data_IF_371321463799
#
_entry.id   IF_371321463799
#
_cell.length_a   1.000
_cell.length_b   1.000
_cell.length_c   1.000
_cell.angle_alpha   90.00
_cell.angle_beta   90.00
_cell.angle_gamma   90.00
#
_symmetry.space_group_name_H-M   'P 1'
#
loop_
_entity.id
_entity.type
_entity.pdbx_description
1 polymer ?
#
# COMPACT_ATOMS: atom_id res chain seq x y z
N UNK A 1 -19.04 -54.59 8.71
CA UNK A 1 -18.72 -53.12 9.80
C UNK A 1 -19.76 -52.73 10.74
N UNK A 2 -19.36 -52.57 12.05
CA UNK A 2 -20.50 -52.32 12.80
C UNK A 2 -20.36 -50.99 13.10
N UNK A 3 -21.93 -50.74 12.92
CA UNK A 3 -23.08 -49.13 12.48
C UNK A 3 -21.86 -48.00 13.68
N UNK A 4 -21.58 -48.58 15.28
CA UNK A 4 -21.07 -47.91 16.19
C UNK A 4 -20.18 -48.07 16.22
N UNK A 5 -19.17 -48.24 15.35
CA UNK A 5 -17.62 -47.87 14.65
C UNK A 5 -17.75 -46.73 13.52
N UNK A 6 -18.48 -47.35 13.32
CA UNK A 6 -18.41 -45.93 12.00
C UNK A 6 -19.42 -44.55 12.87
N UNK A 7 -19.94 -44.65 13.35
CA UNK A 7 -20.68 -43.47 13.99
C UNK A 7 -19.57 -42.56 14.88
N UNK A 8 -18.77 -43.33 15.58
CA UNK A 8 -17.63 -43.14 16.54
C UNK A 8 -16.90 -42.32 15.68
N UNK A 9 -16.40 -42.97 14.21
CA UNK A 9 -15.18 -42.02 13.63
C UNK A 9 -16.09 -41.07 13.07
N UNK A 10 -17.17 -41.17 12.95
CA UNK A 10 -17.48 -39.54 11.58
C UNK A 10 -17.95 -38.92 13.14
N UNK A 11 -18.33 -38.89 14.33
CA UNK A 11 -18.34 -38.03 15.39
C UNK A 11 -16.96 -37.31 15.75
N UNK A 12 -15.86 -37.95 15.56
CA UNK A 12 -14.09 -37.88 15.98
C UNK A 12 -13.89 -37.15 14.88
N UNK A 13 -14.37 -37.44 13.44
CA UNK A 13 -14.03 -36.42 12.37
C UNK A 13 -14.88 -34.92 12.60
N UNK A 14 -15.57 -34.70 12.72
CA UNK A 14 -16.45 -33.74 12.89
C UNK A 14 -16.06 -32.50 13.80
N UNK A 15 -15.68 -33.64 15.34
CA UNK A 15 -14.95 -32.76 16.02
C UNK A 15 -13.79 -32.38 16.17
N UNK A 16 -12.82 -32.70 15.52
CA UNK A 16 -11.62 -32.47 14.85
C UNK A 16 -11.85 -30.91 14.02
N UNK A 17 -13.16 -31.03 12.74
CA UNK A 17 -13.28 -29.97 11.77
C UNK A 17 -13.73 -29.19 12.29
N UNK A 18 -14.44 -29.10 13.83
CA UNK A 18 -14.78 -27.79 14.84
C UNK A 18 -13.97 -26.81 15.65
N UNK A 19 -12.76 -27.81 16.13
CA UNK A 19 -11.79 -27.67 16.43
C UNK A 19 -10.79 -26.76 16.05
N UNK A 20 -10.62 -26.59 14.51
CA UNK A 20 -9.84 -25.75 13.80
C UNK A 20 -10.13 -24.51 13.69
N UNK A 21 -11.59 -24.23 13.77
CA UNK A 21 -11.92 -22.89 13.49
C UNK A 21 -12.02 -22.02 14.36
N UNK A 22 -10.51 -21.61 14.71
CA UNK A 22 -9.70 -20.72 15.42
C UNK A 22 -10.61 -18.92 14.98
N UNK A 23 -11.35 -18.72 15.68
CA UNK A 23 -11.80 -17.07 15.35
C UNK A 23 -10.16 -16.23 14.59
N UNK A 24 -9.91 -16.10 13.31
CA UNK A 24 -9.59 -14.87 12.71
C UNK A 24 -9.51 -13.28 13.42
N UNK A 25 -8.94 -13.08 14.56
CA UNK A 25 -9.07 -11.94 15.16
C UNK A 25 -8.55 -10.97 14.04
N UNK A 26 -9.17 -10.32 13.66
CA UNK A 26 -8.90 -8.97 12.66
C UNK A 26 -8.48 -8.31 13.38
N UNK A 27 -7.14 -7.94 13.22
CA UNK A 27 -5.84 -6.82 13.29
C UNK A 27 -6.52 -5.69 13.33
N UNK A 28 -6.53 -4.77 14.91
CA UNK A 28 -7.51 -3.40 14.29
C UNK A 28 -6.08 -2.39 14.33
N UNK A 29 -5.80 -1.99 13.29
CA UNK A 29 -5.15 -1.14 12.47
C UNK A 29 -5.17 0.51 13.25
N UNK A 30 -4.39 1.41 13.28
CA UNK A 30 -4.18 2.55 13.54
C UNK A 30 -3.41 2.83 12.51
N UNK A 31 -3.46 4.31 11.94
CA UNK A 31 -2.82 4.56 10.55
C UNK A 31 -1.58 4.76 10.50
N UNK A 32 -1.07 5.07 11.73
CA UNK A 32 0.43 5.26 12.17
C UNK A 32 1.38 3.79 11.85
N UNK A 33 1.09 2.86 12.71
CA UNK A 33 1.41 1.71 12.89
C UNK A 33 1.62 0.93 11.59
N UNK A 34 0.45 0.80 10.64
CA UNK A 34 -0.11 0.68 9.53
C UNK A 34 0.79 1.38 8.31
N UNK A 35 0.40 2.26 8.48
CA UNK A 35 1.49 3.38 7.36
C UNK A 35 3.25 2.91 7.75
N UNK A 36 3.54 2.52 8.94
CA UNK A 36 5.51 2.07 9.07
C UNK A 36 5.15 0.84 8.20
N UNK A 37 4.59 0.20 8.57
CA UNK A 37 4.32 -1.52 7.94
C UNK A 37 4.71 -1.84 6.53
N UNK A 38 3.87 -0.70 5.88
CA UNK A 38 3.84 -1.08 4.72
C UNK A 38 4.63 -0.16 3.46
N UNK A 39 5.21 1.37 4.19
CA UNK A 39 5.88 2.16 3.61
C UNK A 39 7.40 2.17 4.41
N UNK A 40 7.80 0.69 5.08
CA UNK A 40 9.29 1.21 5.45
C UNK A 40 9.59 2.20 6.31
N UNK A 41 9.28 3.35 6.71
CA UNK A 41 9.28 4.93 7.22
C UNK A 41 8.78 4.11 8.30
N UNK A 42 10.20 4.31 9.30
CA UNK A 42 10.30 3.84 11.00
C UNK A 42 10.08 5.05 11.83
N UNK A 43 8.59 5.51 11.63
CA UNK A 43 8.38 7.17 12.50
C UNK A 43 7.01 5.91 13.33
N UNK A 44 7.43 6.87 14.87
CA UNK A 44 6.49 6.11 16.02
C UNK A 44 5.77 7.43 16.72
N UNK A 45 4.39 7.38 17.05
CA UNK A 45 3.72 8.53 17.96
C UNK A 45 2.14 8.35 17.17
N UNK A 46 2.25 9.64 17.55
CA UNK A 46 0.91 10.09 16.66
C UNK A 46 1.67 10.58 15.10
N UNK A 47 0.16 10.43 14.18
CA UNK A 47 0.26 10.73 13.17
C UNK A 47 1.03 12.17 12.39
N UNK A 48 0.45 13.24 13.27
CA UNK A 48 0.50 14.42 13.31
C UNK A 48 2.24 15.18 13.58
N UNK A 49 3.37 14.27 14.31
CA UNK A 49 4.59 14.31 14.64
C UNK A 49 4.82 13.88 13.58
N UNK A 50 4.58 13.10 12.68
CA UNK A 50 5.65 12.27 11.51
C UNK A 50 6.00 13.33 10.58
N UNK A 51 5.66 14.69 10.12
CA UNK A 51 6.08 15.56 9.42
C UNK A 51 7.35 16.40 10.14
N UNK A 52 7.21 15.98 11.14
CA UNK A 52 8.44 17.37 12.20
C UNK A 52 9.41 15.89 12.73
N UNK A 53 9.22 14.58 12.97
CA UNK A 53 10.34 13.73 12.88
C UNK A 53 10.84 13.30 12.02
N UNK A 54 10.58 13.26 10.85
CA UNK A 54 11.15 12.72 8.93
C UNK A 54 11.96 14.18 9.21
N UNK A 55 12.20 15.20 10.07
CA UNK A 55 13.15 16.06 9.40
C UNK A 55 14.47 15.61 9.69
N UNK A 56 15.60 15.53 8.47
CA UNK A 56 17.09 15.21 8.51
C UNK A 56 16.77 13.55 8.52
N UNK A 57 15.94 12.98 8.40
CA UNK A 57 15.73 11.33 8.88
C UNK A 57 15.47 10.73 7.49
N UNK A 58 14.20 11.44 6.70
CA UNK A 58 13.26 11.50 5.06
C UNK A 58 13.66 12.71 4.90
N UNK A 59 13.51 12.48 3.90
CA UNK A 59 13.12 13.40 2.25
C UNK A 59 11.64 13.50 2.74
N UNK A 60 11.44 15.21 2.34
CA UNK A 60 9.79 15.66 2.44
C UNK A 60 10.14 16.25 1.04
N UNK A 61 8.65 16.41 0.69
CA UNK A 61 8.13 17.68 -0.44
C UNK A 61 7.02 17.46 -0.44
N UNK A 62 6.47 18.14 -1.61
CA UNK A 62 5.38 18.57 -2.19
C UNK A 62 4.54 17.41 -3.15
N UNK A 63 5.52 17.02 -3.74
CA UNK A 63 5.35 16.04 -5.04
C UNK A 63 5.19 14.62 -4.56
N UNK A 64 3.78 13.25 -4.68
CA UNK A 64 3.38 12.49 -4.70
C UNK A 64 4.06 11.91 -5.57
N UNK A 65 4.93 10.23 -4.71
CA UNK A 65 5.05 9.53 -5.09
C UNK A 65 4.82 8.10 -4.52
N UNK A 66 5.14 6.66 -5.73
CA UNK A 66 4.82 5.62 -5.21
C UNK A 66 5.63 5.23 -3.81
N UNK A 67 5.30 4.97 -2.79
CA UNK A 67 5.78 4.42 -1.60
C UNK A 67 5.85 5.50 -0.45
N UNK A 68 5.59 6.96 -0.91
CA UNK A 68 5.57 8.11 -0.19
C UNK A 68 4.76 8.10 1.56
N UNK A 69 4.55 8.84 2.11
CA UNK A 69 3.50 8.77 3.44
C UNK A 69 2.63 10.19 3.12
N UNK A 70 1.48 10.07 2.52
CA UNK A 70 0.76 11.72 2.75
C UNK A 70 1.05 11.95 3.97
N UNK A 71 1.40 13.12 4.37
CA UNK A 71 1.14 13.54 5.92
C UNK A 71 0.14 14.80 5.99
N UNK A 72 -1.01 14.20 6.94
CA UNK A 72 -2.34 15.39 7.10
C UNK A 72 -2.11 15.92 8.53
N UNK A 73 -2.05 17.04 8.81
CA UNK A 73 -2.52 18.29 9.61
C UNK A 73 -3.66 17.50 10.68
N UNK A 74 -2.92 17.86 12.08
CA UNK A 74 -4.24 17.72 12.76
C UNK A 74 -4.88 18.66 12.64
N UNK A 75 -6.21 18.41 13.14
CA UNK A 75 -7.71 19.36 12.66
C UNK A 75 -8.51 19.19 14.27
N UNK A 76 -9.44 20.05 14.68
CA UNK A 76 -10.50 19.69 15.87
C UNK A 76 -11.16 18.01 15.50
N UNK A 77 -11.50 17.97 14.05
CA UNK A 77 -11.89 16.39 14.36
C UNK A 77 -11.47 15.90 14.25
N UNK A 78 -9.79 15.66 13.54
CA UNK A 78 -8.58 14.67 13.60
C UNK A 78 -7.57 15.07 14.33
N UNK A 79 -7.68 14.99 15.81
CA UNK A 79 -6.66 15.74 16.82
C UNK A 79 -5.46 15.44 16.66
N UNK A 80 -5.06 13.69 16.14
CA UNK A 80 -3.97 13.21 15.71
C UNK A 80 -3.47 13.39 15.06
N UNK A 81 -3.90 14.01 13.91
CA UNK A 81 -3.66 14.03 12.52
C UNK A 81 -3.81 12.56 12.19
N UNK A 82 -3.31 11.98 10.55
CA UNK A 82 -3.71 10.73 10.07
C UNK A 82 -2.31 10.73 8.99
N UNK A 83 -1.95 9.57 8.13
CA UNK A 83 -0.80 9.44 7.43
C UNK A 83 -1.11 8.51 6.83
N UNK A 84 -1.33 8.30 5.36
CA UNK A 84 -1.33 7.37 4.49
C UNK A 84 -0.37 6.98 3.27
N UNK A 85 0.23 5.93 2.84
CA UNK A 85 0.67 5.30 1.79
C UNK A 85 0.25 6.08 1.05
N UNK A 86 1.32 6.07 -0.57
CA UNK A 86 0.77 6.51 -1.61
C UNK A 86 0.52 5.34 -2.54
N UNK A 87 -0.60 4.25 -2.83
CA UNK A 87 0.43 2.96 -3.74
C UNK A 87 -0.27 3.31 -5.09
N UNK A 88 -0.17 4.21 -5.85
CA UNK A 88 -0.27 4.51 -6.72
C UNK A 88 -0.20 6.38 -7.24
N UNK A 89 0.36 6.68 -8.20
CA UNK A 89 -0.03 8.35 -8.79
C UNK A 89 -0.88 7.76 -10.01
N UNK A 90 -2.01 8.26 -10.37
CA UNK A 90 -3.11 8.86 -11.53
C UNK A 90 -3.04 9.77 -12.29
N UNK A 91 -2.48 11.39 -11.66
CA UNK A 91 -2.29 12.15 -12.17
C UNK A 91 -1.01 13.37 -11.55
N UNK A 92 -0.98 14.36 -11.98
CA UNK A 92 -0.27 15.27 -10.93
C UNK A 92 -1.15 15.56 -9.70
N UNK A 93 -2.53 15.57 -9.72
CA UNK A 93 -3.70 15.87 -8.83
C UNK A 93 -4.51 15.12 -7.97
N UNK A 94 -4.18 13.60 -8.74
CA UNK A 94 -4.78 12.22 -7.81
C UNK A 94 -4.06 11.41 -7.39
N UNK A 95 -3.79 10.55 -6.32
CA UNK A 95 -3.17 9.53 -6.11
C UNK A 95 -4.16 8.63 -5.71
N UNK A 96 -3.37 7.25 -6.16
CA UNK A 96 -4.40 5.66 -4.36
C UNK A 96 -3.71 5.95 -3.49
N UNK A 97 -4.64 5.78 -2.63
CA UNK A 97 -3.87 5.67 -0.94
C UNK A 97 -3.97 4.33 -0.58
N UNK A 98 -3.36 3.67 0.42
CA UNK A 98 -3.61 2.76 1.05
C UNK A 98 -2.82 3.13 2.67
N UNK A 99 -4.13 3.04 3.32
CA UNK A 99 -4.09 3.14 4.89
C UNK A 99 -5.17 2.59 5.98
N UNK A 100 -5.31 3.02 6.92
CA UNK A 100 -6.06 1.92 8.04
C UNK A 100 -7.12 3.12 8.75
N UNK A 101 -7.73 2.63 9.60
CA UNK A 101 -8.22 3.93 10.62
C UNK A 101 -8.77 5.22 9.69
N UNK A 102 -9.49 5.22 8.81
CA UNK A 102 -9.94 6.37 8.07
C UNK A 102 -11.69 5.83 8.29
N UNK A 103 -12.25 5.28 7.02
CA UNK A 103 -13.47 5.29 7.09
C UNK A 103 -14.75 4.85 8.81
N UNK A 104 -13.86 3.56 8.94
CA UNK A 104 -14.27 2.99 10.01
C UNK A 104 -12.64 2.16 10.61
N UNK A 105 -12.96 2.29 11.58
CA UNK A 105 -12.16 1.83 13.12
C UNK A 105 -11.69 0.75 12.81
N UNK A 106 -10.09 0.52 12.88
CA UNK A 106 -9.14 -0.46 12.96
C UNK A 106 -9.31 -1.08 11.11
N UNK A 107 -9.73 -0.74 10.19
CA UNK A 107 -10.09 -1.43 8.67
C UNK A 107 -8.82 -0.67 7.97
N UNK A 108 -8.46 -1.39 7.23
CA UNK A 108 -7.68 -1.23 6.06
C UNK A 108 -8.11 -0.71 4.66
N UNK A 109 -8.28 0.38 4.64
CA UNK A 109 -8.47 0.31 2.94
C UNK A 109 -7.12 0.58 2.12
N UNK A 110 -7.66 -0.03 0.75
CA UNK A 110 -6.59 0.06 -0.44
C UNK A 110 -6.63 0.44 -1.48
N UNK A 111 -6.11 1.54 -2.18
CA UNK A 111 -6.54 1.77 -3.45
C UNK A 111 -7.48 2.97 -3.28
N UNK A 112 -7.51 3.78 -2.42
CA UNK A 112 -8.77 4.57 -2.42
C UNK A 112 -7.95 6.19 -2.85
N UNK A 113 -9.21 6.43 -3.85
CA UNK A 113 -8.48 7.78 -4.01
C UNK A 113 -8.55 9.09 -3.23
N UNK A 114 -7.41 10.25 -3.43
CA UNK A 114 -7.25 11.19 -3.26
C UNK A 114 -6.83 12.22 -4.04
N UNK A 115 -7.94 13.34 -4.45
CA UNK A 115 -7.61 14.16 -4.76
C UNK A 115 -6.79 15.61 -3.86
N UNK A 116 -5.92 16.01 -4.82
CA UNK A 116 -5.28 17.56 -4.54
C UNK A 116 -6.66 18.37 -4.68
N UNK A 117 -7.21 19.33 -4.10
CA UNK A 117 -8.13 20.55 -4.36
C UNK A 117 -7.49 22.28 -3.87
N UNK A 118 -6.24 21.85 -3.55
CA UNK A 118 -5.71 22.88 -3.40
C UNK A 118 -5.55 24.18 -4.20
N UNK A 119 -5.61 24.84 -4.53
CA UNK A 119 -5.93 26.51 -5.43
C UNK A 119 -4.49 26.38 -6.09
N UNK A 120 -3.22 26.20 -5.62
CA UNK A 120 -1.93 26.09 -6.18
C UNK A 120 -1.84 24.92 -6.78
N UNK A 121 -2.39 23.78 -6.80
CA UNK A 121 -1.98 22.35 -6.96
C UNK A 121 -0.17 21.77 -6.52
N UNK A 122 -0.37 22.10 -5.28
CA UNK A 122 0.77 22.02 -4.38
C UNK A 122 0.75 20.92 -3.38
N UNK A 123 -0.33 20.33 -3.68
CA UNK A 123 -1.30 19.13 -2.32
C UNK A 123 -0.63 19.70 -0.72
N UNK A 124 -1.53 21.03 -0.77
CA UNK A 124 -1.52 21.32 0.72
C UNK A 124 -2.50 21.11 1.41
N UNK A 125 -3.85 20.34 0.33
CA UNK A 125 -5.47 20.73 0.62
C UNK A 125 -5.97 19.33 -0.22
N UNK A 126 -5.88 18.59 0.17
CA UNK A 126 -6.82 16.95 -0.64
C UNK A 126 -8.65 16.90 0.08
N UNK A 127 -8.76 16.07 -0.69
CA UNK A 127 -10.03 15.34 -0.64
C UNK A 127 -9.81 13.70 -0.63
N UNK A 128 -10.14 12.74 0.28
CA UNK A 128 -10.26 11.38 0.03
C UNK A 128 -11.14 10.55 -0.03
N UNK A 129 -11.18 9.77 -0.71
CA UNK A 129 -12.34 8.65 -0.88
C UNK A 129 -13.41 7.98 0.88
N UNK A 130 -14.34 8.08 0.75
CA UNK A 130 -15.19 8.03 2.49
C UNK A 130 -15.59 6.63 1.96
N UNK A 131 -15.87 5.50 2.57
CA UNK A 131 -16.59 4.84 2.81
C UNK A 131 -17.93 4.50 2.96
N UNK A 132 -18.22 5.31 3.53
CA UNK A 132 -19.82 5.60 3.63
C UNK A 132 -20.78 6.36 2.93
N UNK A 133 -19.73 6.96 2.62
CA UNK A 133 -20.07 7.35 1.03
C UNK A 133 -20.29 6.82 -0.19
N UNK A 134 -19.57 6.12 -0.61
CA UNK A 134 -18.73 5.39 -1.50
C UNK A 134 -18.41 6.27 -2.61
N UNK A 135 -17.84 7.01 -2.14
CA UNK A 135 -17.11 8.35 -2.73
C UNK A 135 -16.24 9.60 -2.56
N UNK A 136 -15.62 10.20 -3.07
CA UNK A 136 -14.98 11.60 -2.34
C UNK A 136 -15.66 11.90 -1.54
N UNK A 137 -14.67 11.80 -0.38
CA UNK A 137 -15.41 12.97 0.78
C UNK A 137 -15.37 14.49 0.37
N UNK A 138 -16.55 14.76 1.34
CA UNK A 138 -17.02 16.24 0.95
C UNK A 138 -15.97 17.58 1.86
N UNK A 139 -15.32 16.60 2.93
CA UNK A 139 -14.28 17.49 3.91
C UNK A 139 -13.06 17.26 2.56
N UNK A 140 -12.56 18.59 3.11
CA UNK A 140 -11.09 19.17 2.82
C UNK A 140 -10.24 18.93 4.09
N UNK A 141 -9.30 18.40 4.00
CA UNK A 141 -7.94 18.07 4.77
C UNK A 141 -6.83 18.88 4.49
N UNK A 142 -6.38 19.48 5.33
CA UNK A 142 -4.91 20.45 5.20
C UNK A 142 -4.24 19.27 5.28
N UNK A 143 -2.58 19.18 4.31
CA UNK A 143 -1.83 18.20 4.58
C UNK A 143 -0.34 19.07 4.28
N UNK A 144 0.62 18.32 5.33
CA UNK A 144 1.82 18.46 4.97
C UNK A 144 2.63 18.39 4.17
N UNK A 145 2.53 17.48 3.28
CA UNK A 145 3.15 17.08 2.10
C UNK A 145 3.41 15.41 2.37
N UNK A 146 3.96 15.38 1.62
CA UNK A 146 4.72 13.77 1.46
C UNK A 146 6.04 13.33 2.10
N UNK A 147 6.09 12.37 3.27
CA UNK A 147 7.84 11.99 3.37
C UNK A 147 8.05 10.81 2.25
N UNK A 148 9.27 10.68 1.75
CA UNK A 148 10.04 9.86 1.05
C UNK A 148 10.87 8.71 2.22
N UNK A 149 10.19 7.49 1.76
CA UNK A 149 10.63 5.93 2.79
C UNK A 149 12.51 6.10 1.88
N UNK A 150 12.64 6.05 0.78
CA UNK A 150 13.97 5.70 0.13
C UNK A 150 13.75 4.21 -0.40
N UNK A 151 12.82 3.36 -0.03
CA UNK A 151 12.58 2.24 -0.26
C UNK A 151 11.15 1.87 -1.44
N UNK A 152 11.52 0.58 -1.77
CA UNK A 152 10.20 0.24 -2.43
C UNK A 152 9.00 0.18 -1.64
N UNK A 153 7.83 0.37 -1.80
CA UNK A 153 6.80 0.03 -0.80
C UNK A 153 6.68 -1.40 -0.89
N UNK A 154 6.05 -2.19 0.20
CA UNK A 154 5.73 -3.43 0.76
C UNK A 154 4.54 -3.70 0.09
N UNK A 155 4.66 -4.31 -0.72
CA UNK A 155 2.70 -4.96 -0.66
C UNK A 155 2.29 -5.39 0.19
N UNK A 156 1.31 -5.04 0.78
CA UNK A 156 0.90 -5.93 1.66
C UNK A 156 -0.17 -7.15 1.11
N UNK A 157 -0.21 -7.79 0.46
CA UNK A 157 -0.33 -9.25 0.07
C UNK A 157 0.38 -10.43 0.82
N UNK A 158 0.32 -11.19 1.28
CA UNK A 158 0.90 -11.99 1.86
C UNK A 158 1.13 -13.12 0.85
N UNK A 159 2.51 -12.81 0.59
CA UNK A 159 3.00 -13.71 -0.93
C UNK A 159 4.19 -14.46 0.03
N UNK A 160 3.77 -15.42 0.55
CA UNK A 160 4.65 -16.64 0.17
C UNK A 160 5.85 -16.75 -0.53
N UNK A 161 6.90 -16.78 -0.41
CA UNK A 161 7.95 -16.47 -1.08
C UNK A 161 8.42 -17.93 -1.46
N UNK A 162 7.99 -18.37 -2.58
CA UNK A 162 8.70 -19.31 -2.80
C UNK A 162 10.24 -19.11 -3.87
N UNK A 163 10.96 -19.08 -2.71
CA UNK A 163 12.31 -18.51 -3.75
C UNK A 163 12.99 -19.87 -4.49
N UNK A 164 12.66 -19.80 -6.07
CA UNK A 164 13.65 -20.49 -6.90
C UNK A 164 14.23 -19.32 -8.22
N UNK A 165 15.61 -19.28 -7.66
CA UNK A 165 16.34 -18.76 -8.66
C UNK A 165 17.05 -19.70 -9.77
N UNK A 166 15.95 -19.57 -11.07
CA UNK A 166 17.19 -20.72 -12.00
C UNK A 166 17.94 -19.74 -12.60
N UNK A 167 19.24 -19.87 -12.20
CA UNK A 167 20.04 -20.00 -12.48
C UNK A 167 20.78 -20.14 -14.09
N UNK A 168 20.41 -19.01 -15.45
CA UNK A 168 20.91 -19.29 -16.72
C UNK A 168 22.54 -19.02 -17.10
N UNK A 169 22.60 -20.30 -17.21
CA UNK A 169 24.28 -20.93 -17.94
C UNK A 169 24.12 -19.86 -18.78
N UNK A 170 25.20 -19.08 -18.88
CA UNK A 170 25.51 -17.91 -20.67
C UNK A 170 26.38 -18.66 -21.04
N UNK A 171 26.37 -19.97 -22.25
CA UNK A 171 27.68 -19.87 -23.20
C UNK A 171 26.89 -21.02 -24.12
N UNK A 172 26.93 -19.92 -25.48
CA UNK A 172 26.71 -20.40 -26.71
C UNK A 172 27.33 -19.22 -27.44
N UNK A 173 28.24 -19.04 -27.81
CA UNK A 173 28.89 -18.64 -28.96
C UNK A 173 28.23 -17.96 -30.53
N UNK A 174 28.42 -16.90 -30.43
CA UNK A 174 28.67 -16.33 -32.02
C UNK A 174 29.14 -17.58 -33.44
N UNK A 175 27.89 -16.74 -34.24
CA UNK A 175 28.80 -17.21 -35.80
C UNK A 175 28.03 -16.16 -36.63
N UNK A 176 28.67 -15.28 -37.38
CA UNK A 176 28.30 -13.84 -38.08
C UNK A 176 27.64 -14.60 -39.46
N UNK A 177 26.87 -13.55 -40.18
CA UNK A 177 26.92 -13.78 -40.89
C UNK A 177 26.54 -12.24 -41.76
N UNK A 178 27.14 -11.95 -42.74
CA UNK A 178 27.12 -10.18 -43.06
C UNK A 178 26.23 -10.34 -44.31
N UNK A 179 24.98 -9.85 -44.27
CA UNK A 179 24.45 -9.32 -45.52
C UNK A 179 24.88 -8.06 -46.51
N UNK A 180 24.93 -8.04 -47.59
CA UNK A 180 25.69 -6.62 -48.24
C UNK A 180 24.64 -5.65 -48.67
N UNK A 181 24.98 -4.50 -48.31
CA UNK A 181 23.82 -3.24 -48.73
C UNK A 181 24.16 -3.05 -50.17
N UNK A 182 23.48 -2.71 -50.98
CA UNK A 182 23.09 -2.23 -52.49
C UNK A 182 22.29 -0.90 -52.40
N UNK A 183 22.80 -0.23 -53.47
CA UNK A 183 23.07 0.86 -53.43
C UNK A 183 21.38 1.11 -54.36
N UNK A 184 20.05 1.94 -54.45
CA UNK A 184 19.50 2.09 -55.27
C UNK A 184 19.94 3.86 -55.63
N UNK A 185 19.80 4.02 -57.03
CA UNK A 185 20.46 5.10 -57.61
C UNK A 185 19.18 5.93 -57.65
N UNK A 186 19.13 6.77 -57.48
CA UNK A 186 18.18 8.51 -58.00
C UNK A 186 18.06 8.82 -59.38
N UNK A 187 16.66 8.34 -59.57
CA UNK A 187 16.07 9.39 -61.09
C UNK A 187 14.82 10.17 -60.86
#
# INVERSE_FOLDING_TARGET
MNLKVLAARFALVVSCILATAAPASARFWQCAPYAREISGIDIHGNADTWWGQAAGHYARGATPKVGAVLAFQATRRMRVGHVAMVSAVVSDREVLLTHANWSRPGAIERGVRAIDVSAAGDWSEVKVWYGPQGGLGTSVYPVKGFIYSGHAPVDGTDSESDSATPTLDTSIIATAAAVPVVPVAAN
#
